data_IF_350058394045
#
_entry.id   IF_350058394045
#
_cell.length_a   1.000
_cell.length_b   1.000
_cell.length_c   1.000
_cell.angle_alpha   90.00
_cell.angle_beta   90.00
_cell.angle_gamma   90.00
#
_symmetry.space_group_name_H-M   'P 1'
#
loop_
_entity.id
_entity.type
_entity.pdbx_description
1 polymer ?
#
# COMPACT_ATOMS: atom_id res chain seq x y z
N UNK A 1 56.19 53.76 -0.85
CA UNK A 1 55.54 52.87 -1.20
C UNK A 1 55.76 51.75 -0.92
N UNK A 2 55.18 50.56 0.00
CA UNK A 2 54.23 50.92 0.52
C UNK A 2 54.36 49.71 1.81
N UNK A 3 55.00 48.99 1.82
CA UNK A 3 55.39 47.82 2.43
C UNK A 3 56.12 47.68 3.77
N UNK A 4 56.42 48.57 4.23
CA UNK A 4 57.30 48.18 5.54
C UNK A 4 56.87 49.52 6.46
N UNK A 5 55.38 49.49 6.60
CA UNK A 5 54.57 50.30 7.81
C UNK A 5 53.44 49.74 8.51
N UNK A 6 53.06 48.31 8.37
CA UNK A 6 51.63 47.94 8.42
C UNK A 6 51.73 46.59 9.87
N UNK A 7 53.52 46.66 10.44
CA UNK A 7 53.26 45.23 11.16
C UNK A 7 54.01 45.08 12.40
N UNK A 8 54.60 46.38 13.04
CA UNK A 8 55.24 46.64 14.35
C UNK A 8 54.46 47.32 15.35
N UNK A 9 53.37 48.55 14.99
CA UNK A 9 53.16 49.16 15.81
C UNK A 9 51.28 49.59 16.34
N UNK A 10 51.00 48.56 16.61
CA UNK A 10 50.08 49.09 17.78
C UNK A 10 49.73 48.07 18.73
N UNK A 11 51.23 47.55 19.74
CA UNK A 11 51.29 47.64 20.98
C UNK A 11 50.14 48.44 21.70
N UNK A 12 49.36 48.19 22.31
CA UNK A 12 48.60 49.56 22.80
C UNK A 12 47.46 48.35 23.65
N UNK A 13 47.30 48.22 25.20
CA UNK A 13 45.97 48.43 26.16
C UNK A 13 45.16 47.45 26.46
N UNK A 14 45.82 46.33 27.28
CA UNK A 14 46.29 46.26 28.18
C UNK A 14 45.64 46.93 29.27
N UNK A 15 44.51 47.09 29.02
CA UNK A 15 44.05 47.37 30.84
C UNK A 15 42.00 47.62 30.82
N UNK A 16 41.42 46.67 31.85
CA UNK A 16 40.32 46.50 32.35
C UNK A 16 39.24 46.26 31.44
N UNK A 17 38.78 44.73 31.69
CA UNK A 17 37.10 44.36 32.84
C UNK A 17 36.42 44.66 31.97
N UNK A 18 35.16 43.55 31.08
CA UNK A 18 33.71 43.53 31.75
C UNK A 18 33.81 41.85 31.59
N UNK A 19 33.86 41.60 32.92
CA UNK A 19 33.50 39.66 33.98
C UNK A 19 32.31 39.62 32.77
N UNK A 20 32.19 38.09 33.02
CA UNK A 20 31.50 36.86 32.22
C UNK A 20 30.26 36.52 32.09
N UNK A 21 29.77 35.61 31.78
CA UNK A 21 29.55 34.95 32.41
C UNK A 21 29.59 33.46 31.87
N UNK A 22 30.15 32.21 32.54
CA UNK A 22 29.42 30.91 32.16
C UNK A 22 29.03 30.14 30.98
N UNK A 23 30.30 29.28 30.00
CA UNK A 23 29.83 28.02 29.70
C UNK A 23 30.41 27.49 30.32
N UNK A 24 30.11 26.32 31.68
CA UNK A 24 30.96 25.16 32.03
C UNK A 24 31.26 24.50 30.56
N UNK A 25 32.79 23.86 30.91
CA UNK A 25 32.73 22.97 29.96
C UNK A 25 32.67 21.46 30.55
N UNK A 26 31.62 20.95 30.18
CA UNK A 26 31.27 19.77 30.45
C UNK A 26 32.25 18.95 29.55
N UNK A 27 33.16 18.29 29.97
CA UNK A 27 34.24 17.31 29.22
C UNK A 27 33.14 16.16 29.19
N UNK A 28 32.31 15.87 27.78
CA UNK A 28 31.80 14.40 27.80
C UNK A 28 33.34 13.29 27.68
N UNK A 29 33.02 12.81 28.35
CA UNK A 29 33.91 11.35 28.46
C UNK A 29 33.41 10.52 28.35
N UNK A 30 33.11 9.77 26.55
CA UNK A 30 33.13 9.27 26.17
C UNK A 30 33.55 7.51 26.72
N UNK A 31 33.32 7.42 27.92
CA UNK A 31 33.10 5.45 28.03
C UNK A 31 32.99 4.63 27.51
N UNK A 32 34.23 3.87 26.60
CA UNK A 32 33.54 2.47 26.55
C UNK A 32 33.76 2.16 26.83
N UNK A 33 32.20 1.61 27.24
CA UNK A 33 32.09 0.30 28.44
C UNK A 33 31.20 -0.48 27.28
N UNK A 34 31.63 -1.63 26.98
CA UNK A 34 31.55 -3.10 26.50
C UNK A 34 30.73 -3.81 27.27
N UNK A 35 29.70 -3.74 26.91
CA UNK A 35 28.01 -4.04 27.49
C UNK A 35 27.57 -5.16 26.29
N UNK A 36 27.77 -6.46 25.70
CA UNK A 36 26.78 -7.05 25.07
C UNK A 36 25.73 -7.54 25.52
N UNK A 37 24.87 -8.12 24.72
CA UNK A 37 23.59 -8.50 25.21
C UNK A 37 22.32 -7.26 25.38
N UNK A 38 21.31 -7.00 24.80
CA UNK A 38 20.94 -7.65 23.88
C UNK A 38 19.79 -7.47 22.97
N UNK A 39 19.98 -7.33 21.29
CA UNK A 39 19.27 -6.72 20.57
C UNK A 39 18.24 -7.70 20.03
N UNK A 40 16.93 -7.86 20.70
CA UNK A 40 16.43 -8.78 20.86
C UNK A 40 15.22 -7.74 19.20
N UNK A 41 15.80 -7.48 18.05
CA UNK A 41 14.89 -7.18 17.17
C UNK A 41 14.28 -8.60 16.64
N UNK A 42 13.20 -8.76 17.46
CA UNK A 42 11.95 -9.24 17.14
C UNK A 42 11.16 -8.68 16.45
N UNK A 43 11.37 -8.16 15.33
CA UNK A 43 10.54 -7.59 13.99
C UNK A 43 9.65 -8.59 13.73
N UNK A 44 8.56 -8.66 14.25
CA UNK A 44 7.28 -9.69 14.40
C UNK A 44 6.89 -9.41 13.54
N UNK A 45 7.33 -9.54 11.83
CA UNK A 45 6.53 -9.55 10.69
C UNK A 45 5.41 -10.03 10.60
N UNK A 46 4.38 -9.96 10.04
CA UNK A 46 2.75 -10.53 9.40
C UNK A 46 2.87 -12.34 10.32
N UNK A 47 2.60 -12.79 11.36
CA UNK A 47 2.91 -14.28 11.67
C UNK A 47 2.73 -15.06 10.22
N UNK A 48 3.68 -15.88 9.92
CA UNK A 48 3.65 -16.90 8.91
C UNK A 48 2.29 -17.62 9.09
N UNK A 49 2.11 -17.87 10.12
CA UNK A 49 0.82 -18.69 10.58
C UNK A 49 -0.51 -18.46 9.82
N UNK A 50 -0.68 -17.00 9.97
CA UNK A 50 -1.32 -16.21 9.71
C UNK A 50 -1.73 -15.92 7.67
N UNK A 51 -0.91 -16.11 7.49
CA UNK A 51 -0.64 -15.79 5.76
C UNK A 51 -1.06 -17.48 5.54
N UNK A 52 -0.45 -18.46 6.15
CA UNK A 52 -0.84 -20.13 5.77
C UNK A 52 -2.20 -20.23 5.95
N UNK A 53 -2.39 -19.40 7.07
CA UNK A 53 -4.39 -19.86 7.13
C UNK A 53 -5.06 -19.52 6.23
N UNK A 54 -4.95 -18.54 5.75
CA UNK A 54 -5.30 -17.39 4.57
C UNK A 54 -5.63 -18.04 3.24
N UNK A 55 -3.75 -18.67 3.31
CA UNK A 55 -3.46 -19.34 2.04
C UNK A 55 -4.61 -20.42 1.65
N UNK A 56 -4.69 -20.97 2.99
CA UNK A 56 -5.66 -22.44 2.56
C UNK A 56 -7.14 -22.65 2.23
N UNK A 57 -7.29 -21.07 3.19
CA UNK A 57 -8.57 -20.65 3.25
C UNK A 57 -8.93 -20.30 2.01
N UNK A 58 -8.02 -19.61 0.73
CA UNK A 58 -8.38 -19.58 -0.86
C UNK A 58 -8.05 -20.60 -1.29
N UNK A 59 -7.44 -21.40 -1.33
CA UNK A 59 -7.01 -22.67 -2.17
C UNK A 59 -8.47 -23.28 -1.99
N UNK A 60 -8.86 -23.90 -0.89
CA UNK A 60 -10.38 -24.39 -0.26
C UNK A 60 -11.59 -23.29 -1.11
N UNK A 61 -11.43 -22.77 -0.76
CA UNK A 61 -12.20 -21.56 -2.28
C UNK A 61 -12.40 -21.82 -3.48
N UNK A 62 -11.11 -21.77 -3.75
CA UNK A 62 -11.13 -21.86 -5.43
C UNK A 62 -10.73 -22.90 -5.66
N UNK A 63 -10.95 -24.45 -4.54
CA UNK A 63 -11.38 -25.64 -4.85
C UNK A 63 -12.96 -26.19 -5.18
N UNK A 64 -13.55 -24.84 -4.06
CA UNK A 64 -14.64 -24.98 -4.23
C UNK A 64 -15.86 -24.43 -5.33
N UNK A 65 -15.05 -23.53 -6.20
CA UNK A 65 -15.05 -23.11 -7.13
C UNK A 65 -15.19 -24.08 -8.68
N UNK A 66 -13.94 -24.62 -8.72
CA UNK A 66 -14.04 -25.79 -9.81
C UNK A 66 -14.82 -27.24 -9.12
N UNK A 67 -15.65 -27.01 -8.30
CA UNK A 67 -16.31 -28.70 -7.68
C UNK A 67 -17.55 -28.25 -7.95
N UNK A 68 -17.73 -26.63 -8.28
CA UNK A 68 -19.22 -26.37 -8.12
C UNK A 68 -19.64 -26.28 -9.75
N UNK A 69 -18.38 -25.80 -10.58
CA UNK A 69 -18.96 -25.70 -12.31
C UNK A 69 -18.91 -27.33 -12.49
N UNK A 70 -18.35 -28.62 -11.47
CA UNK A 70 -18.76 -29.79 -12.51
C UNK A 70 -20.16 -30.55 -11.78
N UNK A 71 -21.20 -29.12 -10.68
CA UNK A 71 -22.74 -29.49 -10.37
C UNK A 71 -23.03 -29.07 -11.24
N UNK A 72 -24.32 -29.50 -12.31
CA UNK A 72 -24.96 -28.65 -12.89
C UNK A 72 -26.31 -27.75 -12.42
N UNK A 73 -26.41 -26.77 -11.54
CA UNK A 73 -27.60 -25.98 -10.82
C UNK A 73 -28.20 -25.07 -11.75
N UNK A 74 -27.98 -25.94 -13.08
CA UNK A 74 -29.02 -24.77 -14.16
C UNK A 74 -28.00 -23.46 -14.47
N UNK A 75 -28.82 -22.88 -15.44
CA UNK A 75 -27.99 -21.58 -15.85
C UNK A 75 -27.60 -20.54 -15.36
N UNK A 76 -28.72 -20.29 -14.89
CA UNK A 76 -29.15 -19.20 -13.59
C UNK A 76 -28.73 -19.40 -12.33
N UNK A 77 -28.42 -20.37 -12.06
CA UNK A 77 -27.71 -20.99 -10.34
C UNK A 77 -26.37 -21.18 -10.37
N UNK A 78 -25.66 -21.64 -11.66
CA UNK A 78 -24.35 -21.71 -11.81
C UNK A 78 -23.91 -20.32 -11.30
N UNK A 79 -24.14 -19.25 -12.31
CA UNK A 79 -23.78 -17.73 -12.41
C UNK A 79 -23.82 -17.28 -10.77
N UNK A 80 -24.91 -17.42 -10.22
CA UNK A 80 -25.38 -16.61 -8.88
C UNK A 80 -24.10 -17.55 -8.18
N UNK A 81 -24.18 -19.04 -8.26
CA UNK A 81 -23.11 -19.41 -7.14
C UNK A 81 -21.61 -18.98 -7.31
N UNK A 82 -21.70 -18.65 -8.82
CA UNK A 82 -19.89 -18.22 -8.83
C UNK A 82 -19.45 -16.88 -8.54
N UNK A 83 -20.69 -16.01 -8.90
CA UNK A 83 -20.09 -14.69 -8.02
C UNK A 83 -20.53 -14.55 -6.74
N UNK A 84 -21.36 -15.37 -6.14
CA UNK A 84 -21.73 -15.26 -4.52
C UNK A 84 -19.94 -15.82 -3.79
N UNK A 85 -18.91 -16.75 -4.43
CA UNK A 85 -17.89 -17.41 -3.82
C UNK A 85 -16.86 -16.78 -4.79
N UNK A 86 -16.90 -15.91 -5.68
CA UNK A 86 -15.86 -15.16 -6.44
C UNK A 86 -16.10 -13.85 -5.02
N UNK A 87 -17.17 -13.34 -4.93
CA UNK A 87 -17.21 -12.38 -3.56
C UNK A 87 -16.60 -12.74 -2.38
N UNK A 88 -17.12 -13.75 -2.00
CA UNK A 88 -16.35 -14.18 -0.30
C UNK A 88 -14.89 -14.06 -0.29
N UNK A 89 -14.21 -14.89 -2.04
CA UNK A 89 -12.69 -14.95 -2.01
C UNK A 89 -11.87 -13.57 -2.20
N UNK A 90 -12.81 -12.37 -3.13
CA UNK A 90 -12.17 -11.21 -2.48
C UNK A 90 -12.06 -10.53 -1.84
N UNK A 91 -13.62 -10.89 -0.48
CA UNK A 91 -13.17 -10.34 0.91
C UNK A 91 -12.01 -10.65 1.36
N UNK A 92 -11.66 -12.13 1.78
CA UNK A 92 -11.12 -13.18 2.47
C UNK A 92 -9.78 -12.05 2.02
N UNK A 93 -9.46 -11.99 0.62
CA UNK A 93 -8.08 -11.08 0.03
C UNK A 93 -7.97 -9.97 0.79
N UNK A 94 -9.24 -9.08 0.81
CA UNK A 94 -8.92 -7.83 0.98
C UNK A 94 -8.55 -7.95 2.73
N UNK A 95 -9.30 -8.52 3.71
CA UNK A 95 -9.48 -8.31 4.95
C UNK A 95 -7.95 -8.88 5.61
N UNK A 96 -7.25 -9.61 4.81
CA UNK A 96 -6.30 -10.35 5.35
C UNK A 96 -4.77 -10.53 4.35
N UNK A 97 -4.98 -10.24 3.07
CA UNK A 97 -3.75 -10.26 2.51
C UNK A 97 -3.89 -8.41 2.12
N UNK A 98 -4.97 -7.35 1.62
CA UNK A 98 -4.24 -6.15 1.95
C UNK A 98 -3.92 -5.61 3.30
N UNK A 99 -4.04 -6.46 4.31
CA UNK A 99 -3.89 -6.01 5.75
C UNK A 99 -5.24 -5.32 6.34
N UNK A 100 -6.02 -4.86 5.42
CA UNK A 100 -7.13 -3.55 5.83
C UNK A 100 -7.55 -4.29 7.46
N UNK A 101 -7.38 -5.21 7.95
CA UNK A 101 -7.82 -5.50 9.17
C UNK A 101 -6.76 -4.92 10.35
N UNK A 102 -5.94 -4.55 9.68
CA UNK A 102 -4.72 -3.97 10.76
C UNK A 102 -4.41 -2.51 10.55
N UNK A 103 -4.52 -2.57 9.12
CA UNK A 103 -4.72 -1.02 8.68
C UNK A 103 -5.27 -0.05 9.05
N UNK A 104 -5.50 0.88 8.98
CA UNK A 104 -5.89 2.24 8.71
C UNK A 104 -6.86 2.30 7.88
N UNK A 105 -8.72 2.15 8.31
CA UNK A 105 -9.67 1.84 7.53
C UNK A 105 -9.46 2.21 6.13
N UNK A 106 -8.64 3.82 5.67
CA UNK A 106 -8.91 4.51 4.68
C UNK A 106 -8.21 4.15 3.55
N UNK A 107 -7.44 3.05 3.71
CA UNK A 107 -6.97 1.75 2.72
C UNK A 107 -7.79 1.06 2.34
N UNK A 108 -8.87 0.71 3.02
CA UNK A 108 -9.80 -0.30 2.71
C UNK A 108 -11.34 0.64 1.93
N UNK A 109 -11.01 1.87 2.28
CA UNK A 109 -11.96 2.42 1.59
C UNK A 109 -11.48 3.17 0.29
N UNK A 110 -10.12 2.96 0.00
CA UNK A 110 -9.48 3.71 -1.41
C UNK A 110 -9.87 2.10 -1.98
N UNK A 111 -9.22 0.99 -1.62
CA UNK A 111 -9.60 -0.57 -2.26
C UNK A 111 -11.08 -0.57 -2.92
N UNK A 112 -12.15 -0.46 -1.88
CA UNK A 112 -13.67 -0.44 -2.11
C UNK A 112 -14.01 0.43 -3.25
N UNK A 113 -13.40 1.81 -3.35
CA UNK A 113 -13.85 2.67 -4.21
C UNK A 113 -12.96 2.55 -5.14
N UNK A 114 -11.73 1.48 -5.55
CA UNK A 114 -11.37 1.27 -6.70
C UNK A 114 -12.40 0.25 -7.57
N UNK A 115 -12.65 -0.76 -6.45
CA UNK A 115 -13.41 -1.59 -7.07
C UNK A 115 -14.93 -1.12 -7.87
N UNK A 116 -15.56 -0.33 -7.02
CA UNK A 116 -16.86 0.13 -7.38
C UNK A 116 -16.32 1.39 -8.52
N UNK A 117 -15.61 1.78 -9.12
CA UNK A 117 -14.83 1.90 -10.12
C UNK A 117 -14.66 1.06 -11.24
N UNK A 118 -13.96 0.17 -10.88
CA UNK A 118 -14.29 -1.00 -11.87
C UNK A 118 -15.48 -1.73 -12.47
N UNK A 119 -15.99 -1.58 -11.36
CA UNK A 119 -17.68 -2.58 -11.36
C UNK A 119 -18.50 -1.60 -12.55
N UNK A 120 -18.20 -0.12 -12.36
CA UNK A 120 -19.08 1.05 -12.68
C UNK A 120 -18.32 1.13 -14.10
N UNK A 121 -17.25 0.85 -14.17
CA UNK A 121 -16.84 0.80 -15.94
C UNK A 121 -16.91 -0.22 -16.42
N UNK A 122 -17.10 -1.34 -16.15
CA UNK A 122 -17.64 -2.74 -16.83
C UNK A 122 -19.01 -2.57 -17.18
N UNK A 123 -19.60 -2.16 -16.18
CA UNK A 123 -21.11 -1.69 -16.65
C UNK A 123 -21.58 -1.24 -17.75
N UNK A 124 -20.90 0.23 -17.13
CA UNK A 124 -20.87 1.33 -18.87
C UNK A 124 -20.47 0.31 -19.99
N UNK A 125 -19.31 -0.23 -20.09
CA UNK A 125 -19.24 -0.56 -21.22
C UNK A 125 -19.92 -1.97 -21.68
N UNK A 126 -20.22 -2.36 -21.11
CA UNK A 126 -21.47 -3.33 -21.59
C UNK A 126 -22.47 -2.57 -21.81
N UNK A 127 -23.10 -1.64 -21.51
CA UNK A 127 -24.29 -1.02 -21.98
C UNK A 127 -23.73 0.16 -23.25
N UNK A 128 -22.38 0.44 -23.61
CA UNK A 128 -22.14 0.95 -24.51
C UNK A 128 -22.06 -0.03 -25.87
N UNK A 129 -21.43 -0.81 -25.47
CA UNK A 129 -21.18 -2.46 -26.43
C UNK A 129 -22.86 -2.83 -26.95
N UNK A 130 -23.53 -2.93 -26.12
CA UNK A 130 -25.05 -3.46 -26.36
C UNK A 130 -25.63 -2.37 -27.79
N UNK A 131 -25.18 -1.55 -27.63
CA UNK A 131 -26.03 -0.05 -28.59
C UNK A 131 -24.82 -0.55 -29.89
N UNK A 132 -23.68 -0.67 -29.36
CA UNK A 132 -23.09 -0.83 -30.45
C UNK A 132 -23.08 -1.89 -31.68
N UNK A 133 -23.37 -2.91 -31.21
CA UNK A 133 -23.78 -4.87 -31.42
C UNK A 133 -25.33 -3.94 -32.16
N UNK A 134 -26.35 -3.47 -31.73
CA UNK A 134 -27.52 -3.05 -31.93
C UNK A 134 -27.38 -2.75 -33.36
N UNK A 135 -26.80 -1.63 -33.70
CA UNK A 135 -26.40 -0.64 -34.87
C UNK A 135 -25.60 -1.74 -36.09
N UNK A 136 -24.76 -2.77 -35.86
CA UNK A 136 -24.16 -3.23 -36.51
C UNK A 136 -25.04 -4.46 -36.85
N UNK A 137 -26.00 -5.09 -36.03
CA UNK A 137 -26.69 -5.97 -36.77
C UNK A 137 -27.71 -5.61 -37.88
N UNK A 138 -28.92 -4.20 -37.28
CA UNK A 138 -29.05 -2.80 -38.51
C UNK A 138 -28.82 -3.34 -39.37
N UNK A 139 -26.98 -2.20 -39.79
CA UNK A 139 -26.60 -2.77 -41.09
C UNK A 139 -26.43 -3.88 -41.84
N UNK A 140 -25.96 -4.89 -41.29
CA UNK A 140 -26.26 -6.25 -41.79
C UNK A 140 -27.41 -6.63 -42.29
N UNK A 141 -28.15 -6.55 -41.80
CA UNK A 141 -29.90 -6.68 -42.34
C UNK A 141 -30.40 -6.04 -43.30
N UNK A 142 -29.77 -4.79 -43.24
CA UNK A 142 -30.19 -4.25 -44.30
C UNK A 142 -29.58 -4.17 -45.97
N UNK A 143 -28.41 -4.57 -45.79
CA UNK A 143 -27.15 -5.11 -46.77
C UNK A 143 -27.76 -6.72 -47.40
N UNK A 144 -28.36 -7.14 -46.26
CA UNK A 144 -29.26 -8.39 -46.73
C UNK A 144 -30.33 -8.32 -47.79
N UNK A 145 -30.94 -7.70 -47.56
CA UNK A 145 -32.34 -7.22 -47.90
C UNK A 145 -32.21 -6.75 -49.36
N UNK A 146 -30.96 -6.09 -50.21
CA UNK A 146 -30.67 -5.75 -51.22
C UNK A 146 -30.65 -6.46 -52.57
#
# INVERSE_FOLDING_TARGET
MSEALEQDKLGGESAAEAQGPARRVEAHAHGFGDANADHDHHDHGPSYKLLTLVFVTLLALTWLTVHVVNYDFGYNGNLILAMAIATVKVAVVGLWFMHLRYDPPIFGFTLLLSFAFVALFIIFTLLDTSEVLYRVQEAATTSASQ
#
